data_IF_649790018231
#
_entry.id   IF_649790018231
#
_cell.length_a   1.000
_cell.length_b   1.000
_cell.length_c   1.000
_cell.angle_alpha   90.00
_cell.angle_beta   90.00
_cell.angle_gamma   90.00
#
_symmetry.space_group_name_H-M   'P 1'
#
loop_
_entity.id
_entity.type
_entity.pdbx_description
1 polymer ?
#
# COMPACT_ATOMS: atom_id res chain seq x y z
N UNK A 1 12.79 11.22 -15.65
CA UNK A 1 12.91 12.33 -15.33
C UNK A 1 10.96 12.96 -15.38
N UNK A 2 10.30 12.93 -16.08
CA UNK A 2 8.64 13.16 -16.02
C UNK A 2 7.99 12.61 -15.16
N UNK A 3 8.27 11.48 -14.45
CA UNK A 3 7.62 10.65 -13.19
C UNK A 3 8.13 11.39 -11.90
N UNK A 4 9.13 12.69 -11.72
CA UNK A 4 10.07 13.11 -10.71
C UNK A 4 11.30 11.80 -10.42
N UNK A 5 11.61 10.88 -10.97
CA UNK A 5 12.95 10.58 -10.86
C UNK A 5 14.21 10.81 -11.47
N UNK A 6 15.21 11.02 -10.78
CA UNK A 6 16.82 11.16 -11.44
C UNK A 6 17.44 9.80 -11.80
N UNK A 7 17.77 10.21 -13.08
CA UNK A 7 18.48 8.96 -13.72
C UNK A 7 19.65 9.10 -13.38
N UNK A 8 20.21 7.45 -12.92
CA UNK A 8 21.25 7.34 -11.72
C UNK A 8 22.26 6.09 -13.42
N UNK A 9 21.55 4.92 -13.51
CA UNK A 9 22.39 4.40 -14.21
C UNK A 9 20.94 3.75 -15.17
N UNK A 10 21.76 3.27 -16.15
CA UNK A 10 20.64 2.38 -17.10
C UNK A 10 19.96 1.05 -16.22
N UNK A 11 20.47 0.36 -15.31
CA UNK A 11 20.16 -1.13 -14.68
C UNK A 11 19.14 -0.18 -13.35
N UNK A 12 19.43 0.89 -12.84
CA UNK A 12 18.52 1.22 -12.17
C UNK A 12 17.54 1.89 -12.42
N UNK A 13 18.01 2.84 -13.64
CA UNK A 13 16.81 3.40 -14.44
C UNK A 13 15.30 2.51 -14.96
N UNK A 14 15.98 1.00 -15.49
CA UNK A 14 15.06 -0.10 -15.46
C UNK A 14 14.22 -0.76 -14.82
N UNK A 15 14.70 -0.30 -13.55
CA UNK A 15 14.46 -0.84 -12.59
C UNK A 15 13.20 -0.12 -11.96
N UNK A 16 13.53 0.96 -11.92
CA UNK A 16 12.47 2.33 -11.73
C UNK A 16 11.38 2.53 -12.88
N UNK A 17 11.68 2.01 -14.26
CA UNK A 17 10.74 2.21 -15.40
C UNK A 17 9.42 0.84 -14.83
N UNK A 18 10.39 -0.11 -14.47
CA UNK A 18 9.53 -1.49 -14.36
C UNK A 18 8.75 -1.39 -12.84
N UNK A 19 9.08 -0.62 -12.16
CA UNK A 19 8.29 0.14 -10.93
C UNK A 19 7.41 0.86 -11.36
N UNK A 20 7.59 1.77 -11.78
CA UNK A 20 5.89 2.37 -12.59
C UNK A 20 5.46 2.14 -13.65
N UNK A 21 6.16 1.24 -14.18
CA UNK A 21 4.96 0.63 -15.62
C UNK A 21 3.85 -0.15 -15.40
N UNK A 22 4.37 -1.34 -14.39
CA UNK A 22 3.88 -2.74 -13.96
C UNK A 22 3.37 -3.12 -12.32
N UNK A 23 4.02 -1.50 -11.25
CA UNK A 23 3.81 -1.76 -10.22
C UNK A 23 5.02 -2.55 -9.05
N UNK A 24 6.10 -3.16 -9.79
CA UNK A 24 6.73 -4.29 -9.44
C UNK A 24 8.24 -3.42 -9.03
N UNK A 25 8.06 -3.18 -8.15
CA UNK A 25 9.77 -3.02 -7.56
C UNK A 25 10.88 -3.91 -7.59
N UNK A 26 11.51 -3.90 -8.58
CA UNK A 26 12.69 -4.77 -8.05
C UNK A 26 14.35 -4.30 -7.59
N UNK A 27 15.05 -4.69 -7.18
CA UNK A 27 16.39 -4.60 -7.06
C UNK A 27 17.34 -5.01 -7.57
N UNK A 28 18.35 -4.51 -8.06
CA UNK A 28 19.66 -4.87 -8.85
C UNK A 28 20.57 -4.77 -7.77
N UNK A 29 21.64 -5.76 -7.62
CA UNK A 29 22.69 -5.90 -6.84
C UNK A 29 24.29 -6.09 -8.01
N UNK A 30 25.10 -5.65 -7.93
CA UNK A 30 26.27 -5.93 -8.07
C UNK A 30 26.67 -7.32 -8.31
N UNK A 31 26.73 -8.51 -8.64
CA UNK A 31 27.01 -9.74 -8.47
C UNK A 31 28.47 -9.98 -8.36
N UNK A 32 28.89 -8.94 -8.87
CA UNK A 32 31.01 -9.38 -8.15
C UNK A 32 30.70 -8.96 -6.62
N UNK A 33 29.96 -8.18 -6.10
CA UNK A 33 30.00 -8.00 -4.62
C UNK A 33 29.50 -8.54 -3.82
N UNK A 34 28.77 -9.56 -4.50
CA UNK A 34 28.08 -10.62 -3.24
C UNK A 34 28.77 -11.50 -2.95
N UNK A 35 28.83 -12.19 -1.43
CA UNK A 35 29.88 -12.94 -0.73
C UNK A 35 28.71 -14.63 -0.79
N UNK A 36 29.02 -15.58 -2.00
CA UNK A 36 28.22 -16.97 -1.84
C UNK A 36 27.06 -16.57 -2.24
N UNK A 37 25.97 -15.68 -2.34
CA UNK A 37 25.29 -15.75 -2.79
C UNK A 37 24.10 -15.17 -1.93
N UNK A 38 22.84 -14.82 -2.24
CA UNK A 38 21.83 -14.16 -0.92
C UNK A 38 20.95 -15.15 -0.50
N UNK A 39 20.93 -14.39 0.97
CA UNK A 39 19.74 -15.35 2.15
C UNK A 39 18.76 -14.42 2.43
N UNK A 40 17.39 -14.98 2.36
CA UNK A 40 16.20 -13.94 3.18
C UNK A 40 16.14 -14.86 4.38
N UNK A 41 16.32 -13.48 4.92
CA UNK A 41 16.22 -14.11 6.59
C UNK A 41 15.58 -12.65 7.70
N UNK A 42 15.16 -12.87 8.64
CA UNK A 42 14.89 -12.14 9.64
C UNK A 42 16.17 -11.26 10.49
N UNK A 43 16.41 -9.99 10.59
CA UNK A 43 17.42 -9.69 11.44
C UNK A 43 17.74 -9.99 12.65
N UNK A 44 18.93 -9.90 12.98
CA UNK A 44 19.38 -10.21 14.42
C UNK A 44 19.61 -8.53 15.14
N UNK A 45 19.24 -8.37 16.34
CA UNK A 45 19.14 -7.19 17.23
C UNK A 45 20.02 -6.84 17.08
N UNK A 46 20.54 -5.43 17.07
CA UNK A 46 21.89 -5.07 16.91
C UNK A 46 22.03 -5.00 15.35
N UNK A 47 22.26 -5.38 15.02
CA UNK A 47 22.56 -5.58 13.56
C UNK A 47 22.50 -4.55 12.56
N UNK A 48 23.87 -4.01 11.91
CA UNK A 48 23.91 -2.45 11.49
C UNK A 48 23.77 -2.70 9.90
N UNK A 49 23.23 -1.70 8.92
CA UNK A 49 24.33 -1.48 7.61
C UNK A 49 23.67 -0.84 6.98
N UNK A 50 24.69 0.01 5.96
CA UNK A 50 24.64 1.06 5.48
C UNK A 50 23.82 1.00 4.40
N UNK A 51 22.45 1.96 3.86
CA UNK A 51 21.62 2.08 3.00
C UNK A 51 22.34 3.24 2.20
N UNK A 52 21.21 2.79 0.91
CA UNK A 52 21.07 3.62 -0.51
C UNK A 52 21.01 5.28 0.13
N UNK A 53 20.91 5.54 1.05
CA UNK A 53 20.53 6.79 1.39
C UNK A 53 22.09 7.36 2.15
N UNK A 54 22.79 6.29 2.42
CA UNK A 54 24.03 6.83 3.15
C UNK A 54 23.80 6.81 4.54
N UNK A 55 22.48 6.72 5.43
CA UNK A 55 22.41 6.40 6.45
C UNK A 55 23.06 4.99 7.14
N UNK A 56 23.57 4.92 8.35
CA UNK A 56 23.89 3.70 8.92
C UNK A 56 22.47 3.56 9.87
N UNK A 57 21.76 2.18 9.34
CA UNK A 57 20.59 2.11 10.41
C UNK A 57 20.77 0.67 11.09
N UNK A 58 20.54 0.60 12.75
CA UNK A 58 20.34 -0.62 13.51
C UNK A 58 19.32 -1.11 13.46
N UNK A 59 19.44 -2.22 13.07
CA UNK A 59 18.26 -3.33 13.46
C UNK A 59 17.84 -3.78 14.54
N UNK A 60 16.72 -4.23 14.69
CA UNK A 60 16.13 -4.97 15.43
C UNK A 60 15.54 -6.22 15.25
N UNK A 61 15.34 -6.94 15.82
CA UNK A 61 14.80 -8.48 15.27
C UNK A 61 13.73 -8.77 14.91
N UNK A 62 13.61 -9.48 14.22
CA UNK A 62 12.48 -9.96 12.94
C UNK A 62 12.29 -8.79 11.42
N UNK A 63 13.39 -8.39 11.73
CA UNK A 63 12.97 -7.38 10.52
C UNK A 63 13.50 -7.94 9.05
N UNK A 64 12.98 -7.94 8.27
CA UNK A 64 13.30 -8.89 7.12
C UNK A 64 14.52 -8.37 6.28
N UNK A 65 15.55 -9.13 6.25
CA UNK A 65 16.40 -8.81 5.46
C UNK A 65 16.88 -9.30 4.25
N UNK A 66 17.40 -8.85 3.37
CA UNK A 66 18.64 -9.78 2.29
C UNK A 66 19.76 -9.24 2.65
N UNK A 67 20.67 -10.73 3.30
CA UNK A 67 21.73 -10.63 3.10
C UNK A 67 22.89 -11.93 2.65
N UNK A 68 23.92 -11.59 2.73
CA UNK A 68 24.96 -12.59 2.18
C UNK A 68 25.55 -13.26 3.45
N UNK A 69 26.88 -14.22 3.22
CA UNK A 69 28.10 -14.63 4.25
C UNK A 69 28.62 -13.30 5.13
N UNK A 70 28.79 -12.72 4.38
CA UNK A 70 29.13 -11.22 4.95
C UNK A 70 28.36 -10.05 5.91
N UNK A 71 27.16 -10.13 5.39
CA UNK A 71 26.43 -9.86 6.96
C UNK A 71 25.15 -9.09 5.61
N UNK A 72 23.97 -7.91 6.47
CA UNK A 72 22.59 -7.08 5.82
C UNK A 72 23.53 -6.47 4.32
N UNK A 73 22.62 -6.71 3.36
CA UNK A 73 22.90 -6.05 1.91
C UNK A 73 21.90 -5.41 1.72
N UNK A 74 20.75 -5.28 3.04
CA UNK A 74 19.64 -4.15 2.06
C UNK A 74 18.27 -4.91 3.50
N UNK A 75 17.35 -3.63 3.47
CA UNK A 75 15.95 -4.36 4.06
C UNK A 75 15.12 -4.66 3.03
N UNK A 76 14.25 -6.31 2.83
CA UNK A 76 13.94 -6.42 2.01
C UNK A 76 12.73 -5.40 1.59
N UNK A 77 12.19 -5.19 0.33
CA UNK A 77 11.24 -4.26 -0.04
C UNK A 77 11.17 -2.83 0.59
N UNK A 78 12.09 -2.38 1.28
CA UNK A 78 12.72 -1.30 1.71
C UNK A 78 13.45 0.07 1.40
N UNK A 79 14.91 -0.64 1.47
CA UNK A 79 15.90 -0.08 0.80
C UNK A 79 17.04 -0.85 0.80
N UNK A 80 17.66 -0.94 -0.51
CA UNK A 80 18.93 -1.36 -0.54
C UNK A 80 19.99 -0.65 0.27
N UNK A 81 21.08 -1.81 0.29
CA UNK A 81 22.73 -1.38 1.10
C UNK A 81 23.55 -1.00 0.32
N UNK A 82 24.94 -0.05 0.61
CA UNK A 82 25.68 0.54 -0.61
C UNK A 82 26.63 -0.28 -1.14
N UNK A 83 26.96 -1.60 -0.20
CA UNK A 83 27.36 -2.13 -0.14
C UNK A 83 27.53 -3.26 -1.40
N UNK A 84 26.55 -3.66 -2.09
CA UNK A 84 26.52 -3.84 -3.20
C UNK A 84 25.61 -3.42 -4.28
N UNK A 85 25.59 -2.09 -3.98
CA UNK A 85 24.99 -1.23 -5.31
C UNK A 85 25.37 -1.44 -6.59
N UNK A 86 24.97 -1.24 -7.29
CA UNK A 86 25.27 -1.08 -8.65
C UNK A 86 25.78 0.09 -8.72
N UNK A 87 27.04 0.26 -9.41
CA UNK A 87 28.04 1.10 -10.38
C UNK A 87 27.50 1.67 -11.71
N UNK A 88 28.39 3.05 -12.39
CA UNK A 88 28.89 2.62 -13.69
C UNK A 88 29.31 1.61 -14.31
N UNK A 89 30.52 1.15 -13.49
CA UNK A 89 31.49 0.35 -13.87
C UNK A 89 31.14 -1.34 -13.88
N UNK A 90 30.11 -1.80 -12.98
CA UNK A 90 29.06 -3.02 -12.43
C UNK A 90 28.69 -3.81 -14.20
N UNK A 91 29.69 -4.64 -14.04
CA UNK A 91 29.40 -5.81 -15.69
C UNK A 91 28.28 -7.27 -15.26
N UNK A 92 28.77 -7.37 -14.05
CA UNK A 92 27.61 -8.43 -13.32
C UNK A 92 26.17 -7.99 -13.01
N UNK A 93 25.04 -8.52 -13.18
CA UNK A 93 23.99 -8.05 -12.47
C UNK A 93 23.02 -9.16 -11.77
N UNK A 94 22.73 -9.10 -10.66
CA UNK A 94 21.67 -10.06 -10.25
C UNK A 94 20.56 -9.38 -9.72
N UNK A 95 18.94 -9.64 -10.62
CA UNK A 95 18.31 -8.84 -10.45
C UNK A 95 17.07 -9.42 -9.44
N UNK A 96 16.86 -8.81 -8.37
CA UNK A 96 16.03 -9.41 -7.54
C UNK A 96 14.53 -9.12 -8.03
N UNK A 97 13.35 -9.72 -7.61
CA UNK A 97 12.19 -9.50 -7.77
C UNK A 97 11.07 -10.74 -6.88
N UNK A 98 11.04 -9.67 -6.03
CA UNK A 98 10.17 -10.73 -4.72
C UNK A 98 8.65 -10.00 -4.54
N UNK A 99 8.08 -10.72 -3.77
CA UNK A 99 6.73 -10.45 -2.89
C UNK A 99 7.08 -10.70 -0.86
N UNK A 100 7.20 -9.52 -0.51
CA UNK A 100 7.54 -9.11 1.22
C UNK A 100 6.23 -8.93 2.13
N UNK A 101 5.90 -9.39 2.96
CA UNK A 101 4.83 -9.47 3.99
C UNK A 101 4.56 -8.07 4.44
N UNK A 102 3.41 -7.16 3.55
CA UNK A 102 3.39 -6.03 3.81
C UNK A 102 3.41 -5.40 5.09
N UNK A 103 2.23 -6.01 6.01
CA UNK A 103 2.71 -5.67 7.92
C UNK A 103 4.23 -5.91 8.27
N UNK A 104 4.97 -6.33 7.82
CA UNK A 104 6.44 -6.81 8.03
C UNK A 104 7.40 -5.44 7.71
N UNK A 105 6.59 -5.04 6.31
CA UNK A 105 7.78 -3.48 5.77
C UNK A 105 7.46 -2.53 6.42
N UNK A 106 5.77 -2.60 6.54
CA UNK A 106 4.84 -1.18 7.52
C UNK A 106 6.04 -1.33 9.20
N UNK A 107 5.53 -2.37 9.43
CA UNK A 107 6.56 -2.35 11.29
C UNK A 107 7.96 -1.66 10.67
N UNK A 108 8.34 -2.05 9.64
CA UNK A 108 10.06 -2.26 10.08
C UNK A 108 10.02 -1.01 9.36
N UNK A 109 9.45 -0.33 8.28
CA UNK A 109 9.98 1.31 7.92
C UNK A 109 9.20 2.28 9.09
N UNK A 110 8.21 1.85 9.55
CA UNK A 110 7.49 2.88 10.59
C UNK A 110 8.56 3.15 11.75
N UNK A 111 9.11 2.19 12.25
CA UNK A 111 10.31 2.05 13.10
C UNK A 111 11.97 2.73 12.68
N UNK A 112 12.04 2.87 11.57
CA UNK A 112 13.31 3.18 10.72
C UNK A 112 13.21 4.53 10.83
N UNK A 113 11.82 4.86 10.29
CA UNK A 113 11.54 6.10 9.79
C UNK A 113 12.03 6.25 8.24
N UNK A 114 12.01 5.04 7.26
CA UNK A 114 12.58 5.26 5.59
C UNK A 114 11.36 5.24 5.03
N UNK A 115 11.48 5.96 4.04
CA UNK A 115 10.39 6.50 3.23
C UNK A 115 10.52 6.04 1.51
N UNK A 116 10.06 5.10 0.89
CA UNK A 116 10.86 4.84 -0.03
C UNK A 116 9.57 4.52 -1.28
N UNK A 117 9.80 4.70 -2.61
CA UNK A 117 8.60 4.20 -3.70
C UNK A 117 8.68 2.88 -3.76
N UNK A 118 9.33 1.83 -3.26
CA UNK A 118 9.39 0.26 -3.05
C UNK A 118 8.57 0.03 -2.04
N UNK A 119 8.69 0.21 -0.65
CA UNK A 119 8.17 0.55 0.48
C UNK A 119 6.75 0.74 0.08
N UNK A 120 6.60 2.35 0.11
CA UNK A 120 4.95 2.50 -0.66
C UNK A 120 4.33 1.94 -1.30
N UNK A 121 4.63 0.60 -1.97
CA UNK A 121 3.77 -0.23 -2.81
C UNK A 121 4.07 -1.81 -2.21
N UNK A 122 4.82 -2.08 -1.59
CA UNK A 122 4.81 -3.32 -1.03
C UNK A 122 4.07 -3.28 0.25
N UNK A 123 4.25 -2.28 1.38
CA UNK A 123 3.29 -2.02 2.62
C UNK A 123 1.47 -2.22 1.87
N UNK A 124 1.53 -1.96 0.91
CA UNK A 124 -0.31 -1.71 0.30
C UNK A 124 -0.77 -3.40 -0.51
N UNK A 125 0.74 -4.22 -0.49
CA UNK A 125 0.42 -5.00 -1.26
C UNK A 125 0.65 -5.03 -2.85
N UNK A 126 1.53 -5.63 -3.17
CA UNK A 126 1.62 -6.08 -4.50
C UNK A 126 1.22 -7.26 -5.16
N UNK A 127 1.03 -7.39 -6.66
CA UNK A 127 0.43 -8.86 -7.21
C UNK A 127 1.66 -9.88 -6.88
N UNK A 128 1.50 -10.95 -6.16
CA UNK A 128 2.16 -11.79 -5.80
C UNK A 128 2.57 -12.85 -7.14
N UNK A 129 1.87 -12.72 -7.82
CA UNK A 129 1.67 -13.14 -9.31
C UNK A 129 2.59 -12.70 -10.20
N UNK A 130 2.91 -11.89 -10.32
CA UNK A 130 3.44 -10.64 -11.39
C UNK A 130 5.53 -10.96 -11.15
N UNK A 131 5.64 -11.68 -10.35
CA UNK A 131 7.19 -11.41 -10.05
C UNK A 131 7.39 -11.84 -11.21
N UNK A 132 7.55 -12.68 -11.91
CA UNK A 132 7.93 -13.22 -13.45
C UNK A 132 7.91 -12.39 -14.36
N UNK A 133 6.83 -11.55 -14.45
CA UNK A 133 6.75 -10.66 -15.65
C UNK A 133 7.32 -9.28 -15.21
N UNK A 134 7.77 -8.95 -13.82
CA UNK A 134 8.69 -8.20 -13.73
C UNK A 134 9.58 -8.59 -14.22
N UNK A 135 10.73 -9.60 -13.83
CA UNK A 135 11.51 -9.93 -13.94
C UNK A 135 12.22 -9.76 -15.60
N UNK A 136 11.17 -10.25 -16.31
CA UNK A 136 11.23 -10.46 -17.69
C UNK A 136 11.08 -9.01 -18.30
N UNK A 137 10.82 -8.17 -17.95
CA UNK A 137 10.05 -6.85 -18.31
C UNK A 137 11.70 -6.48 -18.27
N UNK A 138 12.22 -6.68 -17.50
CA UNK A 138 13.65 -5.64 -16.86
C UNK A 138 14.73 -6.26 -17.71
N UNK A 139 14.54 -7.83 -17.84
CA UNK A 139 15.66 -8.38 -18.71
C UNK A 139 15.67 -7.85 -20.49
N UNK A 140 14.49 -7.76 -21.01
CA UNK A 140 14.03 -7.24 -21.88
C UNK A 140 14.63 -6.30 -22.11
N UNK A 141 14.21 -5.06 -21.00
CA UNK A 141 15.23 -3.83 -21.68
C UNK A 141 16.24 -3.53 -21.44
N UNK A 142 16.98 -5.11 -20.43
CA UNK A 142 18.82 -4.62 -19.97
C UNK A 142 19.58 -5.01 -21.40
N UNK A 143 18.92 -6.46 -22.52
CA UNK A 143 19.25 -6.50 -23.68
C UNK A 143 19.13 -5.80 -24.31
N UNK A 144 18.13 -5.29 -24.54
CA UNK A 144 17.98 -4.24 -25.64
C UNK A 144 19.09 -2.78 -25.24
N UNK A 145 18.74 -2.23 -24.12
CA UNK A 145 19.54 -0.92 -24.02
C UNK A 145 21.15 -1.29 -23.71
N UNK A 146 21.41 -2.35 -23.39
CA UNK A 146 22.86 -2.74 -22.35
C UNK A 146 23.19 -3.63 -23.16
N UNK A 147 22.58 -4.62 -23.40
CA UNK A 147 23.72 -5.94 -24.19
C UNK A 147 23.33 -6.74 -22.73
N UNK A 148 24.68 -7.95 -23.66
CA UNK A 148 24.58 -9.18 -22.36
C UNK A 148 24.26 -10.48 -22.46
N UNK A 149 24.56 -11.51 -21.73
CA UNK A 149 23.79 -12.51 -21.50
C UNK A 149 22.93 -13.00 -20.15
N UNK A 150 21.96 -13.68 -20.14
CA UNK A 150 20.67 -13.98 -19.46
C UNK A 150 21.19 -15.36 -18.45
N UNK A 151 21.68 -15.56 -17.43
CA UNK A 151 21.14 -16.34 -16.54
C UNK A 151 19.69 -17.14 -16.53
N UNK A 152 20.10 -18.55 -15.76
CA UNK A 152 18.85 -18.82 -15.73
C UNK A 152 18.09 -18.13 -14.77
N UNK A 153 16.61 -18.01 -14.43
CA UNK A 153 15.64 -17.33 -13.42
C UNK A 153 15.61 -18.88 -12.29
N UNK A 154 15.80 -18.17 -10.86
CA UNK A 154 15.80 -19.24 -9.61
C UNK A 154 14.62 -18.18 -9.04
N UNK A 155 14.20 -19.41 -8.61
CA UNK A 155 12.39 -18.95 -8.46
C UNK A 155 11.65 -19.97 -6.83
N UNK A 156 12.31 -18.86 -5.61
CA UNK A 156 12.11 -19.95 -4.31
C UNK A 156 11.26 -19.50 -3.73
N UNK A 157 9.96 -20.34 -3.58
CA UNK A 157 8.82 -20.06 -2.92
C UNK A 157 8.92 -20.14 -1.40
N UNK A 158 8.07 -19.41 -0.43
CA UNK A 158 8.07 -19.69 0.77
C UNK A 158 6.10 -19.28 0.95
N UNK A 159 5.45 -20.86 1.34
CA UNK A 159 3.91 -20.15 1.41
C UNK A 159 3.41 -20.51 0.03
N UNK A 160 2.07 -20.28 0.05
CA UNK A 160 1.06 -20.53 -1.36
C UNK A 160 0.44 -19.74 -1.23
N UNK A 161 0.45 -18.82 -3.09
CA UNK A 161 -0.49 -17.67 -2.65
C UNK A 161 -1.58 -18.43 -3.39
N UNK A 162 -3.08 -17.88 -3.29
CA UNK A 162 -4.22 -18.27 -3.58
C UNK A 162 -4.82 -16.93 -4.11
N UNK A 163 -5.58 -17.06 -5.53
CA UNK A 163 -6.67 -16.08 -5.64
C UNK A 163 -7.73 -16.05 -4.94
N UNK A 164 -7.75 -14.82 -4.58
CA UNK A 164 -9.35 -14.85 -3.53
C UNK A 164 -10.59 -14.80 -4.65
N UNK A 165 -11.95 -15.95 -4.07
CA UNK A 165 -12.60 -16.46 -4.46
C UNK A 165 -13.98 -15.75 -4.09
N UNK A 166 -14.61 -15.36 -4.47
CA UNK A 166 -15.91 -14.33 -4.22
C UNK A 166 -17.32 -15.16 -4.42
N UNK A 167 -18.55 -15.45 -3.64
CA UNK A 167 -19.69 -15.85 -4.32
C UNK A 167 -20.37 -14.61 -4.15
N UNK A 168 -20.76 -14.02 -4.54
CA UNK A 168 -21.81 -12.97 -5.36
C UNK A 168 -22.90 -12.62 -5.39
N UNK A 169 -24.05 -12.60 -4.56
CA UNK A 169 -25.70 -13.14 -4.60
C UNK A 169 -26.04 -11.36 -5.52
N UNK A 170 -26.27 -11.65 -6.83
CA UNK A 170 -26.65 -10.54 -7.78
C UNK A 170 -27.72 -9.81 -7.14
N UNK A 171 -28.54 -10.62 -6.09
CA UNK A 171 -29.45 -9.16 -5.16
C UNK A 171 -29.06 -8.47 -4.69
N UNK A 172 -27.67 -8.51 -3.97
CA UNK A 172 -27.16 -7.46 -2.72
C UNK A 172 -26.44 -6.55 -3.99
N UNK A 173 -26.50 -6.68 -4.59
CA UNK A 173 -25.94 -5.16 -5.35
C UNK A 173 -27.33 -4.35 -5.60
N UNK A 174 -28.67 -4.43 -5.92
CA UNK A 174 -29.85 -3.99 -6.14
C UNK A 174 -30.29 -3.13 -4.22
N UNK A 175 -29.85 -4.11 -3.37
CA UNK A 175 -29.60 -3.82 -1.77
C UNK A 175 -29.46 -2.92 -1.62
N UNK A 176 -27.56 -2.81 -2.01
CA UNK A 176 -26.53 -1.70 -1.24
C UNK A 176 -26.88 -0.73 -2.18
N UNK A 177 -27.14 -0.63 -3.03
CA UNK A 177 -26.88 0.32 -4.13
C UNK A 177 -28.05 1.20 -4.36
N UNK A 178 -29.06 0.40 -4.00
CA UNK A 178 -30.57 1.56 -3.99
C UNK A 178 -31.02 1.61 -5.53
N UNK A 179 -30.49 0.81 -6.66
CA UNK A 179 -31.06 0.97 -8.09
C UNK A 179 -30.21 -0.61 -8.60
N UNK A 180 -30.78 -0.99 -10.31
CA UNK A 180 -30.67 -1.84 -10.96
C UNK A 180 -29.51 -1.81 -11.82
N UNK A 181 -28.90 -3.14 -12.08
CA UNK A 181 -28.70 -2.72 -13.36
C UNK A 181 -28.27 -4.41 -13.76
N UNK A 182 -28.00 -4.75 -15.22
CA UNK A 182 -29.00 -6.19 -15.37
C UNK A 182 -27.31 -6.61 -15.51
N UNK A 183 -27.58 -8.49 -15.17
CA UNK A 183 -26.54 -9.28 -15.09
C UNK A 183 -25.58 -9.17 -15.72
N UNK A 184 -25.89 -9.13 -16.97
CA UNK A 184 -25.18 -9.15 -18.42
C UNK A 184 -23.93 -8.33 -17.87
N UNK A 185 -24.75 -6.74 -17.55
CA UNK A 185 -23.82 -5.53 -17.62
C UNK A 185 -23.11 -5.91 -16.57
N UNK A 186 -23.53 -6.25 -15.26
CA UNK A 186 -21.84 -6.79 -14.06
C UNK A 186 -21.29 -7.55 -14.47
N UNK A 187 -21.48 -8.91 -15.09
CA UNK A 187 -20.60 -9.55 -16.04
C UNK A 187 -19.76 -8.50 -16.56
N UNK A 188 -20.29 -7.47 -17.54
CA UNK A 188 -19.10 -7.18 -18.37
C UNK A 188 -18.46 -6.14 -17.77
N UNK A 189 -19.03 -5.04 -17.37
CA UNK A 189 -18.07 -4.40 -15.79
C UNK A 189 -17.14 -5.44 -14.90
N UNK A 190 -16.95 -6.38 -14.98
CA UNK A 190 -16.35 -7.13 -14.05
C UNK A 190 -15.11 -7.64 -14.61
N UNK A 191 -15.21 -8.35 -16.00
CA UNK A 191 -14.86 -8.72 -16.73
C UNK A 191 -13.63 -7.73 -17.23
N UNK A 192 -14.13 -6.51 -17.84
CA UNK A 192 -13.51 -5.24 -17.79
C UNK A 192 -12.41 -5.31 -16.55
N UNK A 193 -12.38 -5.21 -15.50
CA UNK A 193 -11.59 -5.50 -14.52
C UNK A 193 -10.30 -6.30 -13.98
N UNK A 194 -10.85 -7.62 -15.06
CA UNK A 194 -10.02 -8.51 -14.93
C UNK A 194 -10.47 -9.75 -14.29
N UNK A 195 -11.57 -9.82 -13.64
CA UNK A 195 -12.65 -11.23 -13.22
C UNK A 195 -12.72 -12.04 -13.78
N UNK A 196 -12.72 -13.77 -13.58
CA UNK A 196 -12.61 -14.52 -14.17
C UNK A 196 -13.92 -15.12 -13.67
N UNK A 197 -14.72 -14.94 -14.35
CA UNK A 197 -16.76 -15.34 -13.99
C UNK A 197 -16.86 -16.81 -13.94
N UNK A 198 -17.80 -17.18 -13.24
CA UNK A 198 -18.48 -18.35 -13.63
C UNK A 198 -19.91 -18.28 -12.88
N UNK A 199 -21.32 -18.07 -13.83
CA UNK A 199 -22.48 -17.74 -13.38
C UNK A 199 -22.59 -18.83 -12.86
N UNK A 200 -24.07 -18.90 -12.09
CA UNK A 200 -25.25 -19.83 -11.69
C UNK A 200 -26.36 -19.03 -11.53
N UNK A 201 -27.16 -19.27 -12.13
CA UNK A 201 -28.55 -18.84 -11.99
C UNK A 201 -28.86 -16.99 -11.22
N UNK A 202 -28.76 -16.85 -9.84
CA UNK A 202 -28.76 -16.08 -9.25
C UNK A 202 -27.35 -15.82 -8.55
N UNK A 203 -26.22 -16.21 -8.57
CA UNK A 203 -24.61 -15.95 -8.51
C UNK A 203 -24.00 -16.02 -9.06
N UNK A 204 -22.67 -15.20 -8.63
CA UNK A 204 -21.86 -15.22 -9.36
C UNK A 204 -20.08 -15.65 -8.94
N UNK A 205 -20.05 -16.57 -9.54
CA UNK A 205 -17.89 -17.09 -8.61
C UNK A 205 -17.14 -16.48 -9.55
N UNK A 206 -16.91 -15.36 -8.61
CA UNK A 206 -15.56 -14.37 -8.82
C UNK A 206 -14.37 -15.00 -8.35
N UNK A 207 -13.62 -15.03 -9.30
CA UNK A 207 -11.77 -15.21 -8.83
C UNK A 207 -11.91 -13.97 -9.22
N UNK A 208 -11.02 -13.24 -8.19
CA UNK A 208 -10.03 -11.96 -7.77
C UNK A 208 -8.98 -11.91 -8.76
N UNK A 209 -8.67 -10.47 -9.37
CA UNK A 209 -7.33 -10.70 -10.14
C UNK A 209 -6.20 -10.81 -8.89
N UNK A 210 -5.33 -11.12 -9.24
CA UNK A 210 -4.45 -11.32 -8.36
C UNK A 210 -3.49 -9.67 -7.24
N UNK A 211 -3.61 -8.64 -8.48
CA UNK A 211 -3.41 -7.45 -8.26
C UNK A 211 -4.51 -6.33 -7.54
N UNK A 212 -5.40 -7.11 -7.06
CA UNK A 212 -6.71 -6.64 -6.42
C UNK A 212 -6.39 -6.91 -4.66
N UNK A 213 -5.56 -6.90 -4.19
CA UNK A 213 -5.86 -7.60 -2.72
C UNK A 213 -6.94 -6.79 -1.40
N UNK A 214 -6.84 -5.46 -1.85
CA UNK A 214 -8.35 -4.67 -1.25
C UNK A 214 -9.12 -5.81 -1.28
N UNK A 215 -9.89 -6.43 -2.88
CA UNK A 215 -10.80 -6.62 -2.82
C UNK A 215 -11.09 -8.30 -1.70
N UNK A 216 -11.64 -8.69 -1.12
CA UNK A 216 -11.62 -9.61 -0.14
C UNK A 216 -13.29 -10.27 -0.09
N UNK A 217 -14.48 -9.35 -0.22
CA UNK A 217 -15.63 -9.44 0.25
C UNK A 217 -16.79 -9.22 -1.20
N UNK A 218 -17.98 -9.29 -0.94
CA UNK A 218 -18.95 -9.14 -1.72
C UNK A 218 -19.83 -7.55 -1.91
N UNK A 219 -19.58 -6.85 -0.43
CA UNK A 219 -19.33 -5.13 -0.40
C UNK A 219 -18.17 -5.00 -1.53
N UNK A 220 -17.11 -5.13 -1.54
CA UNK A 220 -16.21 -4.47 -2.19
C UNK A 220 -16.45 -4.65 -3.85
N UNK A 221 -17.57 -5.75 -4.12
CA UNK A 221 -17.88 -6.01 -5.66
C UNK A 221 -19.04 -5.00 -5.74
N UNK A 222 -20.09 -4.68 -4.86
CA UNK A 222 -20.69 -3.47 -5.14
C UNK A 222 -20.18 -2.19 -5.69
N UNK A 223 -18.95 -1.73 -4.32
CA UNK A 223 -18.26 -0.90 -4.69
C UNK A 223 -17.87 -0.84 -6.16
N UNK A 224 -17.03 -1.97 -6.62
CA UNK A 224 -16.75 -1.88 -7.79
C UNK A 224 -17.93 -1.92 -9.39
N UNK A 225 -18.87 -2.37 -9.43
CA UNK A 225 -19.80 -2.61 -9.69
C UNK A 225 -20.37 -1.07 -10.34
N UNK A 226 -20.44 -0.40 -8.72
CA UNK A 226 -20.62 0.92 -8.85
C UNK A 226 -20.33 2.10 -9.49
N UNK A 227 -18.50 2.04 -9.56
CA UNK A 227 -18.00 2.46 -10.01
C UNK A 227 -17.99 2.58 -11.55
N UNK A 228 -17.65 1.47 -12.06
CA UNK A 228 -17.78 0.63 -13.21
C UNK A 228 -19.18 0.97 -14.23
N UNK A 229 -20.09 1.45 -13.49
CA UNK A 229 -21.47 1.67 -14.25
C UNK A 229 -21.43 3.15 -14.08
N UNK A 230 -20.80 4.07 -13.44
CA UNK A 230 -20.63 5.46 -13.24
C UNK A 230 -21.62 5.85 -12.47
N UNK A 231 -20.94 6.90 -11.60
CA UNK A 231 -21.29 7.46 -10.41
C UNK A 231 -22.52 8.81 -10.71
N UNK A 232 -22.49 9.22 -11.91
CA UNK A 232 -23.50 10.37 -12.93
C UNK A 232 -24.36 9.97 -13.51
N UNK A 233 -24.45 8.66 -13.32
CA UNK A 233 -25.87 8.04 -13.73
C UNK A 233 -26.86 7.46 -12.93
N UNK A 234 -26.18 7.82 -11.81
CA UNK A 234 -26.85 6.98 -10.20
C UNK A 234 -28.04 8.67 -10.32
N UNK A 235 -29.60 8.51 -10.27
CA UNK A 235 -30.61 9.07 -9.97
C UNK A 235 -30.48 9.73 -8.94
N UNK A 236 -30.23 10.80 -8.09
CA UNK A 236 -30.78 11.34 -6.95
C UNK A 236 -31.98 11.20 -6.58
N UNK A 237 -32.29 11.02 -5.80
CA UNK A 237 -33.64 11.06 -4.66
C UNK A 237 -33.38 11.50 -3.48
N UNK A 238 -34.95 12.28 -3.20
CA UNK A 238 -34.68 13.46 -2.10
C UNK A 238 -35.30 12.03 -1.24
N UNK A 239 -34.92 12.57 0.16
CA UNK A 239 -35.49 11.07 1.23
C UNK A 239 -36.45 12.32 1.37
N UNK A 240 -37.22 10.84 1.04
CA UNK A 240 -39.16 11.47 1.91
C UNK A 240 -38.67 12.53 3.12
N UNK A 241 -39.85 13.06 2.98
CA UNK A 241 -40.05 14.44 4.13
C UNK A 241 -40.87 13.89 5.36
N UNK A 242 -40.68 12.55 5.83
CA UNK A 242 -41.13 12.48 7.26
C UNK A 242 -41.48 13.05 8.07
N UNK A 243 -42.25 13.95 8.55
CA UNK A 243 -42.40 14.52 9.50
C UNK A 243 -41.82 14.98 10.81
N UNK A 244 -40.56 14.48 10.70
CA UNK A 244 -39.28 14.49 12.07
C UNK A 244 -39.62 15.79 12.17
N UNK A 245 -40.40 15.74 13.92
CA UNK A 245 -40.62 16.63 14.81
C UNK A 245 -38.88 16.89 14.94
N UNK A 246 -38.34 17.94 15.02
CA UNK A 246 -36.58 17.89 15.03
C UNK A 246 -36.96 18.26 16.77
N UNK A 247 -37.23 17.58 17.79
CA UNK A 247 -37.05 17.49 18.78
C UNK A 247 -35.22 17.43 19.72
N UNK A 248 -34.83 19.04 19.68
CA UNK A 248 -33.69 19.42 20.25
C UNK A 248 -33.98 18.60 21.85
N UNK A 249 -32.95 17.72 22.26
CA UNK A 249 -32.87 17.23 23.78
C UNK A 249 -32.90 18.48 24.91
N UNK A 250 -33.17 18.68 26.11
CA UNK A 250 -33.14 19.44 26.68
C UNK A 250 -31.03 20.33 27.26
N UNK A 251 -30.32 18.79 27.19
CA UNK A 251 -29.16 19.75 26.71
C UNK A 251 -28.60 20.25 25.64
N UNK A 252 -29.07 20.08 24.65
CA UNK A 252 -28.94 20.99 23.54
C UNK A 252 -29.71 22.43 23.21
N UNK A 253 -30.96 22.46 23.81
CA UNK A 253 -31.20 23.62 24.02
C UNK A 253 -31.12 24.54 25.13
N UNK A 254 -30.38 23.61 26.40
CA UNK A 254 -29.48 24.49 27.01
C UNK A 254 -28.11 25.07 26.49
N UNK A 255 -27.61 24.35 25.83
CA UNK A 255 -26.43 24.90 25.23
C UNK A 255 -26.61 26.04 24.40
N UNK A 256 -27.74 26.00 23.11
CA UNK A 256 -28.11 27.47 22.67
C UNK A 256 -28.56 27.98 23.25
N UNK A 257 -29.13 28.11 24.11
CA UNK A 257 -29.74 29.41 24.98
C UNK A 257 -28.56 29.93 26.08
N UNK A 258 -27.60 29.22 26.31
CA UNK A 258 -26.24 29.81 27.01
C UNK A 258 -25.28 30.65 25.83
N UNK A 259 -25.29 29.85 24.97
CA UNK A 259 -24.27 30.34 23.61
C UNK A 259 -24.74 31.57 23.05
N UNK A 260 -26.39 31.59 23.28
CA UNK A 260 -26.79 33.11 22.47
C UNK A 260 -26.76 34.36 23.63
N UNK A 261 -26.83 33.49 25.37
CA UNK A 261 -26.79 34.50 26.33
C UNK A 261 -25.58 35.56 26.11
N UNK A 262 -24.38 34.41 26.36
CA UNK A 262 -23.29 34.57 26.56
C UNK A 262 -22.74 35.74 24.98
N UNK A 263 -22.87 35.41 24.30
CA UNK A 263 -22.85 36.54 23.00
C UNK A 263 -23.33 37.73 22.86
N UNK A 264 -24.45 38.06 23.56
CA UNK A 264 -25.37 39.14 24.02
C UNK A 264 -24.64 40.02 24.76
N UNK A 265 -23.66 39.35 25.90
CA UNK A 265 -22.68 39.93 26.73
C UNK A 265 -21.57 40.78 26.14
N UNK A 266 -21.39 40.20 24.53
CA UNK A 266 -20.60 40.97 24.39
C UNK A 266 -18.67 39.61 23.99
N UNK A 267 -19.81 38.16 24.78
CA UNK A 267 -17.87 37.03 24.69
C UNK A 267 -18.44 36.19 23.33
N UNK A 268 -16.98 36.32 23.19
CA UNK A 268 -16.83 35.88 21.87
C UNK A 268 -16.79 34.21 22.03
N UNK A 269 -17.19 33.34 20.91
CA UNK A 269 -17.29 31.93 21.07
C UNK A 269 -15.85 31.16 20.38
N UNK A 270 -15.11 30.60 20.90
CA UNK A 270 -13.97 30.07 20.70
C UNK A 270 -13.79 28.59 20.29
N UNK A 271 -13.70 28.27 19.16
CA UNK A 271 -13.42 26.49 19.05
C UNK A 271 -12.04 26.43 19.16
N UNK A 272 -11.82 25.41 20.42
CA UNK A 272 -10.30 25.07 20.95
C UNK A 272 -9.94 23.74 20.11
N UNK A 273 -8.79 23.79 19.68
CA UNK A 273 -8.07 22.06 19.39
C UNK A 273 -8.38 21.37 20.79
N UNK A 274 -8.44 19.61 20.14
CA UNK A 274 -8.89 18.89 21.44
C UNK A 274 -7.70 18.58 21.48
N UNK A 275 -6.47 18.75 21.00
CA UNK A 275 -4.70 18.70 21.37
C UNK A 275 -4.10 19.94 21.55
N UNK A 276 -3.60 19.57 22.22
CA UNK A 276 -2.63 21.08 22.87
C UNK A 276 -1.30 20.64 23.37
N UNK A 277 -0.29 21.20 22.99
CA UNK A 277 1.51 21.03 22.87
C UNK A 277 1.35 20.95 24.71
N UNK A 278 2.46 19.43 24.86
CA UNK A 278 2.73 19.17 26.38
C UNK A 278 3.10 20.65 27.47
N UNK A 279 3.72 21.54 26.72
CA UNK A 279 4.82 22.24 27.19
C UNK A 279 3.52 23.24 27.95
N UNK A 280 2.84 23.81 26.86
CA UNK A 280 1.32 24.45 27.60
C UNK A 280 0.55 24.28 28.53
N UNK A 281 0.48 22.43 28.39
CA UNK A 281 -0.24 22.07 29.15
C UNK A 281 0.57 21.89 30.72
N UNK A 282 1.95 22.27 30.85
CA UNK A 282 2.63 21.63 31.86
C UNK A 282 2.27 22.84 32.94
N UNK A 283 2.19 24.74 32.02
CA UNK A 283 1.97 25.67 32.71
C UNK A 283 0.46 25.75 33.90
N UNK A 284 -0.43 24.91 33.34
CA UNK A 284 -1.65 24.40 34.25
C UNK A 284 -1.47 23.50 35.19
N UNK A 285 -1.17 23.82 36.32
CA UNK A 285 -0.78 22.93 37.77
C UNK A 285 -1.70 21.48 37.85
N UNK A 286 -2.78 21.40 37.11
CA UNK A 286 -3.91 20.73 37.35
C UNK A 286 -3.82 19.12 36.24
N UNK A 287 -2.42 18.78 36.78
CA UNK A 287 -2.37 17.14 35.78
C UNK A 287 -2.77 16.09 36.66
N UNK A 288 -3.94 15.89 36.54
CA UNK A 288 -3.92 14.27 37.01
C UNK A 288 -4.26 13.31 35.50
N UNK A 289 -3.75 13.51 34.72
CA UNK A 289 -3.66 12.16 33.53
C UNK A 289 -3.61 13.08 32.16
N UNK A 290 -2.21 13.22 31.68
CA UNK A 290 -2.22 13.52 30.38
C UNK A 290 -1.55 12.38 29.93
N UNK A 291 -2.73 12.24 28.45
CA UNK A 291 -2.39 10.89 27.54
C UNK A 291 -1.45 11.74 26.31
N UNK A 292 -0.63 11.49 26.16
CA UNK A 292 0.36 11.67 25.18
C UNK A 292 0.39 11.40 23.93
N UNK A 293 0.25 11.90 22.85
CA UNK A 293 0.12 10.95 21.18
C UNK A 293 1.70 11.24 20.60
N UNK A 294 2.52 10.24 20.90
CA UNK A 294 3.19 10.10 19.79
C UNK A 294 2.93 9.80 18.10
N UNK A 295 3.46 11.10 17.66
CA UNK A 295 3.34 11.02 16.03
C UNK A 295 4.88 10.51 15.39
#
# INVERSE_FOLDING_TARGET
ISVGQKSISAIVDITNYVMFDINRPLHAYDADKIDKGLIVRNSKKGEKFTALDNKEYVLDENMCVISDSSGVLGLGGIIGGTRTGTELNTQNVLLESAYFNPRSIRKTSKLLNIDTDAKFRFERGIDPFSIEQGINRAVELIKEICGGEISKIDIQTIGNFKKTKIQFDISLFEKISGFKISSKEMITILKNLGFEIKSNKNNLNLTVPSWRPDIIQSIDIVEELVRGYGNDKIKTINPEKNRIKPTLTKSQRLFHFLQRSLASKGYLEAITWSFADSKINDLFKDRKKTIEIVN
#
